data_IF_678155257991
#
_entry.id   IF_678155257991
#
_cell.length_a   1.000
_cell.length_b   1.000
_cell.length_c   1.000
_cell.angle_alpha   90.00
_cell.angle_beta   90.00
_cell.angle_gamma   90.00
#
_symmetry.space_group_name_H-M   'P 1'
#
loop_
_entity.id
_entity.type
_entity.pdbx_description
1 polymer ?
#
# COMPACT_ATOMS: atom_id res chain seq x y z
N UNK A 1 33.72 51.01 -16.66
CA UNK A 1 33.17 50.15 -16.07
C UNK A 1 32.54 49.97 -15.89
N UNK A 2 32.76 49.05 -15.42
CA UNK A 2 32.12 48.29 -15.47
C UNK A 2 31.02 47.33 -15.70
N UNK A 3 30.95 47.28 -15.45
CA UNK A 3 30.00 46.36 -15.56
C UNK A 3 29.59 46.06 -15.25
N UNK A 4 28.60 45.67 -15.09
CA UNK A 4 28.52 44.85 -15.17
C UNK A 4 27.31 44.13 -15.47
N UNK A 5 26.89 43.77 -14.86
CA UNK A 5 26.34 42.89 -14.82
C UNK A 5 25.84 41.93 -14.98
N UNK A 6 25.52 41.79 -15.03
CA UNK A 6 24.94 41.17 -14.75
C UNK A 6 23.76 40.08 -14.28
N UNK A 7 23.78 39.84 -14.62
CA UNK A 7 22.94 38.78 -14.20
C UNK A 7 22.27 38.63 -14.19
N UNK A 8 22.03 38.26 -14.40
CA UNK A 8 21.50 36.87 -14.06
C UNK A 8 20.53 36.45 -13.94
N UNK A 9 20.17 36.06 -13.99
CA UNK A 9 19.40 35.32 -14.06
C UNK A 9 19.02 34.62 -13.38
N UNK A 10 18.55 34.13 -13.70
CA UNK A 10 18.16 33.13 -13.74
C UNK A 10 17.48 32.29 -13.29
N UNK A 11 17.05 32.35 -13.20
CA UNK A 11 16.58 31.76 -13.12
C UNK A 11 15.90 30.76 -12.79
N UNK A 12 15.50 30.04 -13.32
CA UNK A 12 14.82 29.58 -12.68
C UNK A 12 14.39 28.84 -12.45
N UNK A 13 14.15 28.24 -12.18
CA UNK A 13 13.42 27.45 -12.82
C UNK A 13 12.90 27.03 -12.29
N UNK A 14 12.86 26.67 -12.49
CA UNK A 14 11.92 25.94 -11.88
C UNK A 14 11.18 25.59 -11.89
N UNK A 15 11.07 24.76 -12.31
CA UNK A 15 10.44 23.75 -11.65
C UNK A 15 9.48 23.13 -11.85
N UNK A 16 9.18 23.00 -11.89
CA UNK A 16 8.60 22.53 -11.18
C UNK A 16 7.95 21.11 -11.35
N UNK A 17 7.74 20.62 -11.42
CA UNK A 17 7.33 19.99 -11.28
C UNK A 17 6.51 19.15 -10.87
N UNK A 18 6.32 19.43 -10.90
CA UNK A 18 5.00 18.78 -11.32
C UNK A 18 4.70 17.29 -10.80
N UNK A 19 4.37 17.08 -10.17
CA UNK A 19 4.10 16.07 -10.05
C UNK A 19 2.69 15.78 -10.33
N UNK A 20 2.50 14.91 -10.39
CA UNK A 20 1.67 14.39 -11.13
C UNK A 20 0.78 14.33 -9.68
N UNK A 21 0.44 14.71 -10.07
CA UNK A 21 -0.87 14.39 -8.77
C UNK A 21 -1.35 13.66 -8.61
N UNK A 22 -1.49 12.51 -9.17
CA UNK A 22 -2.50 11.99 -9.66
C UNK A 22 -2.78 11.46 -8.34
N UNK A 23 -3.28 11.79 -8.19
CA UNK A 23 -3.71 10.94 -6.95
C UNK A 23 -4.09 9.97 -7.03
N UNK A 24 -3.75 8.79 -6.59
CA UNK A 24 -3.99 7.75 -6.42
C UNK A 24 -4.92 7.61 -5.15
N UNK A 25 -6.02 8.00 -5.07
CA UNK A 25 -7.28 7.74 -4.37
C UNK A 25 -6.94 6.70 -3.29
N UNK A 26 -6.97 6.42 -1.89
CA UNK A 26 -6.37 5.82 -1.26
C UNK A 26 -4.92 4.86 -0.94
N UNK A 27 -3.70 5.58 -1.95
CA UNK A 27 -2.75 5.30 -1.97
C UNK A 27 -2.09 6.90 -1.68
N UNK A 28 -2.19 7.59 -1.50
CA UNK A 28 -1.42 8.70 -0.92
C UNK A 28 -0.88 8.59 0.64
N UNK A 29 -0.12 8.85 0.64
CA UNK A 29 0.50 8.52 2.41
C UNK A 29 1.32 6.80 2.02
N UNK A 30 1.55 6.38 1.01
CA UNK A 30 2.30 4.90 0.82
C UNK A 30 3.02 5.19 0.34
N UNK A 31 4.02 4.11 0.35
CA UNK A 31 5.45 4.26 -0.55
C UNK A 31 5.05 3.91 -2.12
N UNK A 32 5.82 4.11 -3.47
CA UNK A 32 5.06 4.17 -4.50
C UNK A 32 6.22 3.01 -4.62
N UNK A 33 7.07 2.11 -4.32
CA UNK A 33 7.58 0.80 -3.81
C UNK A 33 6.69 0.10 -4.13
N UNK A 34 7.10 -1.42 -4.56
CA UNK A 34 6.22 -2.53 -4.01
C UNK A 34 6.75 -3.11 -2.88
N UNK A 35 5.79 -3.59 -1.99
CA UNK A 35 6.23 -4.43 -0.92
C UNK A 35 5.35 -5.50 -0.32
N UNK A 36 6.73 -6.47 -0.35
CA UNK A 36 6.29 -7.89 -0.13
C UNK A 36 6.19 -8.19 1.59
N UNK A 37 5.42 -8.56 2.51
CA UNK A 37 5.60 -9.21 3.46
C UNK A 37 4.62 -10.51 3.31
N UNK A 38 5.76 -10.83 4.35
CA UNK A 38 5.94 -12.45 4.40
C UNK A 38 5.32 -12.99 6.31
N UNK A 39 4.33 -13.53 6.32
CA UNK A 39 3.93 -13.47 7.53
C UNK A 39 2.94 -14.57 8.49
N UNK A 40 2.14 -14.62 9.35
CA UNK A 40 1.26 -15.34 10.35
C UNK A 40 0.46 -14.51 10.49
N UNK A 41 -1.14 -14.98 10.11
CA UNK A 41 -2.57 -14.26 10.45
C UNK A 41 -2.62 -13.99 11.39
N UNK A 42 -2.60 -12.92 11.82
CA UNK A 42 -3.12 -12.69 13.30
C UNK A 42 -4.52 -12.24 13.69
N UNK A 43 -5.17 -11.76 12.79
CA UNK A 43 -6.33 -11.78 12.81
C UNK A 43 -6.98 -11.99 11.23
N UNK A 44 -7.82 -12.36 10.90
CA UNK A 44 -8.42 -13.14 9.21
C UNK A 44 -9.18 -11.53 9.13
N UNK A 45 -9.22 -11.95 7.81
CA UNK A 45 -10.51 -10.82 6.77
C UNK A 45 -11.57 -10.65 7.85
N UNK A 46 -11.72 -8.88 8.10
CA UNK A 46 -12.68 -8.72 8.37
C UNK A 46 -13.70 -7.36 7.22
N UNK A 47 -14.93 -7.54 7.06
CA UNK A 47 -15.46 -6.58 6.44
C UNK A 47 -15.66 -5.79 6.87
N UNK A 48 -15.54 -5.45 7.92
CA UNK A 48 -16.63 -4.41 8.61
C UNK A 48 -15.53 -3.23 7.95
N UNK A 49 -15.88 -1.90 8.32
CA UNK A 49 -15.31 -0.79 8.29
C UNK A 49 -15.42 -0.29 6.46
N UNK A 50 -14.95 0.68 6.03
CA UNK A 50 -14.50 1.13 4.28
C UNK A 50 -13.93 0.52 4.01
N UNK A 51 -12.84 -0.17 4.22
CA UNK A 51 -11.88 -1.52 3.20
C UNK A 51 -12.07 -2.37 4.25
N UNK A 52 -12.00 -3.69 3.79
CA UNK A 52 -11.55 -4.83 4.60
C UNK A 52 -10.25 -4.26 5.16
N UNK A 53 -10.20 -5.56 6.07
CA UNK A 53 -8.76 -5.31 6.45
C UNK A 53 -8.20 -6.10 7.19
N UNK A 54 -7.16 -7.02 7.40
CA UNK A 54 -6.75 -8.14 8.50
C UNK A 54 -5.51 -7.75 9.10
N UNK A 55 -4.79 -8.60 9.72
CA UNK A 55 -3.51 -8.51 10.57
C UNK A 55 -2.89 -9.50 10.09
N UNK A 56 -1.30 -9.46 10.48
CA UNK A 56 -0.07 -10.26 10.11
C UNK A 56 1.01 -10.39 10.73
N UNK A 57 1.57 -11.23 11.53
CA UNK A 57 2.25 -11.01 12.44
C UNK A 57 3.83 -11.09 11.41
N UNK A 58 4.89 -10.24 11.18
CA UNK A 58 6.15 -10.12 10.49
C UNK A 58 6.97 -9.87 11.28
N UNK A 59 8.28 -10.12 11.25
CA UNK A 59 9.13 -9.38 11.49
C UNK A 59 9.07 -8.59 13.22
N UNK A 60 8.36 -9.67 13.61
CA UNK A 60 8.32 -8.84 15.44
C UNK A 60 7.08 -7.95 15.84
N UNK A 61 6.14 -7.69 14.57
CA UNK A 61 5.67 -6.70 14.94
C UNK A 61 4.28 -7.38 14.10
N UNK A 62 2.83 -6.65 14.77
CA UNK A 62 1.66 -7.05 13.68
C UNK A 62 1.33 -5.80 12.82
N UNK A 63 1.11 -6.19 11.71
CA UNK A 63 0.86 -5.28 10.91
C UNK A 63 -0.68 -5.17 10.24
N UNK A 64 -0.77 -4.04 10.21
CA UNK A 64 -2.37 -4.06 9.14
C UNK A 64 -2.41 -3.72 7.83
N UNK A 65 -3.16 -5.09 7.62
CA UNK A 65 -2.86 -5.40 6.61
C UNK A 65 -4.40 -4.29 5.45
N UNK A 66 -4.38 -3.50 4.71
CA UNK A 66 -5.58 -2.51 4.56
C UNK A 66 -6.10 -3.59 3.16
N UNK A 67 -7.33 -4.18 2.83
CA UNK A 67 -7.29 -4.25 1.54
C UNK A 67 -8.40 -3.51 0.75
N UNK A 68 -9.21 -4.15 -0.22
CA UNK A 68 -10.07 -3.31 -0.73
C UNK A 68 -11.61 -2.79 0.06
N UNK A 69 -12.09 -1.97 -0.53
CA UNK A 69 -13.56 -2.20 0.02
C UNK A 69 -14.51 -3.60 -0.22
N UNK A 70 -15.17 -3.83 1.43
CA UNK A 70 -15.79 -4.90 1.09
C UNK A 70 -16.22 -5.85 0.23
N UNK A 71 -17.12 -5.09 -0.72
CA UNK A 71 -17.53 -6.14 -1.66
C UNK A 71 -16.70 -5.94 -3.16
N UNK A 72 -15.42 -5.46 -2.94
CA UNK A 72 -14.25 -5.75 -4.03
C UNK A 72 -13.55 -7.17 -3.16
N UNK A 73 -13.19 -7.10 -1.98
CA UNK A 73 -12.47 -7.71 -0.73
C UNK A 73 -13.32 -8.63 -1.57
N UNK A 74 -14.40 -8.76 -1.26
CA UNK A 74 -15.22 -10.08 -0.90
C UNK A 74 -15.30 -11.02 -1.98
N UNK A 75 -15.43 -9.83 -3.16
CA UNK A 75 -15.42 -10.47 -5.02
C UNK A 75 -14.24 -11.21 -5.49
N UNK A 76 -13.12 -10.93 -4.67
CA UNK A 76 -11.98 -11.54 -5.26
C UNK A 76 -11.62 -12.79 -4.05
N UNK A 77 -12.43 -13.06 -3.81
CA UNK A 77 -12.82 -14.43 -2.94
C UNK A 77 -11.96 -14.32 -1.47
N UNK A 78 -11.71 -13.24 -1.16
CA UNK A 78 -11.53 -13.13 0.45
C UNK A 78 -12.57 -12.87 1.26
N UNK A 79 -13.27 -14.01 1.38
CA UNK A 79 -14.75 -13.93 2.61
C UNK A 79 -14.05 -14.01 4.16
N UNK A 80 -14.89 -13.66 4.98
CA UNK A 80 -14.71 -14.11 6.22
C UNK A 80 -14.42 -15.21 6.78
N UNK A 81 -13.24 -16.01 7.26
CA UNK A 81 -12.82 -16.92 7.97
C UNK A 81 -12.41 -17.88 6.53
N UNK A 82 -11.74 -17.30 5.37
CA UNK A 82 -11.22 -17.77 3.83
C UNK A 82 -9.87 -18.58 4.60
N UNK A 83 -9.42 -17.54 5.28
CA UNK A 83 -7.71 -17.23 5.53
C UNK A 83 -7.60 -17.75 6.98
N UNK A 84 -7.48 -18.98 7.45
CA UNK A 84 -7.88 -19.07 9.16
C UNK A 84 -6.46 -18.34 9.99
N UNK A 85 -6.98 -17.29 10.79
CA UNK A 85 -5.44 -17.17 11.94
C UNK A 85 -4.56 -18.50 12.16
N UNK A 86 -3.33 -18.23 12.16
CA UNK A 86 -2.23 -18.85 12.07
C UNK A 86 -1.30 -19.41 10.46
N UNK A 87 -2.45 -19.28 9.63
CA UNK A 87 -1.74 -19.53 7.79
C UNK A 87 -0.90 -18.48 7.67
N UNK A 88 0.16 -18.88 6.94
CA UNK A 88 1.09 -17.96 6.45
C UNK A 88 0.70 -17.20 5.04
N UNK A 89 0.84 -16.26 5.10
CA UNK A 89 0.38 -15.49 3.77
C UNK A 89 1.76 -15.11 3.24
N UNK A 90 1.40 -14.14 2.04
CA UNK A 90 2.39 -13.43 1.46
C UNK A 90 0.99 -11.95 1.11
N UNK A 91 2.46 -11.06 1.04
CA UNK A 91 1.21 -9.81 0.59
C UNK A 91 1.35 -8.90 0.18
N UNK A 92 1.26 -8.54 -1.05
CA UNK A 92 1.74 -7.70 -2.01
C UNK A 92 1.28 -6.28 -1.76
N UNK A 93 1.94 -5.12 -1.61
CA UNK A 93 1.35 -4.05 -1.82
C UNK A 93 2.16 -2.74 -1.62
N UNK A 94 2.02 -1.84 -0.91
CA UNK A 94 2.61 -0.48 -0.53
C UNK A 94 2.63 -0.27 0.53
N UNK A 95 3.87 -0.08 1.40
CA UNK A 95 3.98 0.53 2.71
C UNK A 95 3.99 1.32 3.10
N UNK A 96 3.40 1.81 4.24
CA UNK A 96 2.59 3.17 4.45
C UNK A 96 3.91 4.07 4.85
N UNK A 97 4.18 5.11 4.26
CA UNK A 97 5.29 5.81 3.88
C UNK A 97 6.39 6.29 5.33
N UNK A 98 5.30 6.56 6.66
CA UNK A 98 5.57 6.46 8.09
C UNK A 98 5.80 5.48 8.63
N UNK A 99 7.41 5.19 8.60
CA UNK A 99 8.02 4.07 9.11
C UNK A 99 7.20 3.36 10.52
N UNK A 100 6.95 3.80 11.29
CA UNK A 100 6.20 3.79 12.43
C UNK A 100 5.17 2.95 12.69
N UNK A 101 4.47 3.19 11.29
CA UNK A 101 3.09 2.52 10.78
C UNK A 101 3.36 1.42 10.35
N UNK A 102 2.68 -0.02 11.07
CA UNK A 102 3.24 -0.90 9.79
C UNK A 102 1.93 -1.29 9.58
N UNK A 103 1.62 -0.67 8.26
CA UNK A 103 0.89 -0.98 7.57
C UNK A 103 0.93 -1.40 6.32
N UNK A 104 0.05 -1.89 5.11
CA UNK A 104 0.14 -2.38 4.08
C UNK A 104 -0.86 -1.67 3.25
N UNK A 105 -0.95 -1.11 2.32
CA UNK A 105 -1.87 -1.16 1.92
C UNK A 105 -1.69 -1.97 0.63
N UNK A 106 -2.63 -3.25 0.35
CA UNK A 106 -2.71 -4.35 -0.16
C UNK A 106 -3.29 -4.78 -1.46
N UNK A 107 -2.45 -4.85 -2.42
CA UNK A 107 -2.99 -4.74 -4.03
C UNK A 107 -3.29 -6.50 -3.93
N UNK A 108 -2.54 -7.79 -3.15
CA UNK A 108 -3.25 -9.09 -3.20
C UNK A 108 -2.72 -9.77 -1.97
N UNK A 109 -3.40 -11.01 -2.06
CA UNK A 109 -2.70 -11.75 -0.98
C UNK A 109 -2.73 -12.90 -1.31
N UNK A 110 -1.70 -13.86 -1.06
CA UNK A 110 -1.17 -15.37 -1.33
C UNK A 110 -1.48 -16.37 -0.46
N UNK A 111 -2.08 -17.07 -0.65
CA UNK A 111 -2.08 -18.28 0.33
C UNK A 111 -2.40 -19.44 0.03
N UNK A 112 -1.75 -20.31 0.29
CA UNK A 112 -1.94 -21.81 -0.06
C UNK A 112 -1.55 -22.03 -1.65
N UNK A 113 -0.77 -21.01 -2.45
CA UNK A 113 -0.58 -21.48 -3.68
C UNK A 113 -1.70 -20.13 -4.24
N UNK A 114 -2.69 -19.91 -3.80
CA UNK A 114 -3.54 -19.25 -4.42
C UNK A 114 -3.40 -17.85 -4.15
N UNK A 115 -3.77 -16.96 -5.17
CA UNK A 115 -3.56 -15.10 -5.18
C UNK A 115 -5.06 -14.94 -4.81
N UNK A 116 -5.27 -14.38 -3.61
CA UNK A 116 -6.29 -13.31 -4.32
C UNK A 116 -5.91 -11.62 -4.49
N UNK A 117 -6.63 -11.15 -5.57
CA UNK A 117 -6.26 -9.98 -6.25
C UNK A 117 -7.30 -8.82 -5.43
N UNK A 118 -7.04 -8.47 -5.12
CA UNK A 118 -8.12 -6.99 -4.19
C UNK A 118 -8.01 -5.97 -5.24
N UNK A 119 -7.15 -5.55 -5.88
CA UNK A 119 -7.17 -4.85 -6.60
C UNK A 119 -5.87 -5.20 -8.18
N UNK A 120 -6.77 -5.80 -8.78
CA UNK A 120 -6.18 -6.80 -9.83
C UNK A 120 -5.14 -5.65 -11.27
N UNK A 121 -5.47 -4.85 -10.99
CA UNK A 121 -4.94 -3.95 -11.90
C UNK A 121 -4.25 -2.78 -11.88
N UNK A 122 -3.53 -3.22 -10.79
CA UNK A 122 -2.32 -2.78 -9.69
C UNK A 122 -1.26 -3.81 -9.51
N UNK A 123 0.09 -4.00 -10.01
CA UNK A 123 1.24 -4.29 -9.19
C UNK A 123 2.86 -3.75 -9.58
#
# INVERSE_FOLDING_TARGET
MQTRRSVLIMLSAFVLSALPATAHHGWSGNASEEFELSGTVESGVSLAGPHATMKVRAQGQVWEITLAPPARTQGAGLKEGVIPVGAQVTVHGHRNMDPKRFEVKTERVTWNGKTFNVYPGRS
#
